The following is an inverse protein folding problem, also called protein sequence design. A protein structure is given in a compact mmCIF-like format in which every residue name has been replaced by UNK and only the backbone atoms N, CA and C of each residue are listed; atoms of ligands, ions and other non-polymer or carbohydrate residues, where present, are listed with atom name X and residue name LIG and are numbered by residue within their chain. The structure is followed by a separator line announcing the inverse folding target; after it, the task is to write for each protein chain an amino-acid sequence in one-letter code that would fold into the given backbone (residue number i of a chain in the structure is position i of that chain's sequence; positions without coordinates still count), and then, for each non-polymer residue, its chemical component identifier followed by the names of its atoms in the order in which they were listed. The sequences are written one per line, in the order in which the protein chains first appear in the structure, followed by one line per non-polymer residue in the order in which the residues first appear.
data_IF_270985603521
#
_entry.id   IF_270985603521
#
_cell.length_a   1.000
_cell.length_b   1.000
_cell.length_c   1.000
_cell.angle_alpha   90.00
_cell.angle_beta   90.00
_cell.angle_gamma   90.00
#
_symmetry.space_group_name_H-M   'P 1'
#
loop_
_entity.id
_entity.type
_entity.pdbx_description
1 polymer ?
#
# COMPACT_ATOMS: atom_id res chain seq x y z
N UNK A 1 5.14 9.00 14.39
CA UNK A 1 4.34 9.21 12.69
C UNK A 1 4.72 7.71 12.13
N UNK A 2 4.05 6.84 11.61
CA UNK A 2 4.21 5.31 11.15
C UNK A 2 3.73 5.62 9.29
N UNK A 3 4.64 5.12 8.96
CA UNK A 3 4.41 4.60 7.44
C UNK A 3 4.02 2.68 6.77
N UNK A 4 3.65 2.95 6.60
CA UNK A 4 2.82 1.57 6.24
C UNK A 4 2.93 1.06 4.59
N UNK A 5 3.68 0.01 4.40
CA UNK A 5 3.41 -0.40 2.98
C UNK A 5 2.65 -1.81 3.14
N UNK A 6 1.72 -1.87 1.94
CA UNK A 6 1.14 -2.95 1.84
C UNK A 6 1.05 -2.97 0.39
N UNK A 7 1.52 -4.86 0.31
CA UNK A 7 2.25 -5.65 -0.70
C UNK A 7 0.92 -6.58 -1.38
N UNK A 8 0.42 -6.55 -3.11
CA UNK A 8 -0.27 -6.96 -3.52
C UNK A 8 -1.03 -5.56 -3.86
N UNK A 9 -2.01 -6.22 -5.47
CA UNK A 9 -2.99 -5.15 -6.01
C UNK A 9 -4.42 -5.60 -6.07
N UNK A 10 -4.31 -6.67 -5.54
CA UNK A 10 -6.25 -7.21 -4.75
C UNK A 10 -7.31 -6.62 -4.45
N UNK A 11 -8.33 -6.93 -4.05
CA UNK A 11 -9.36 -6.43 -3.39
C UNK A 11 -8.84 -6.51 -2.13
N UNK A 12 -8.29 -7.59 -1.72
CA UNK A 12 -8.01 -7.56 -0.08
C UNK A 12 -7.33 -6.97 -0.06
N UNK A 13 -6.45 -5.70 -1.00
CA UNK A 13 -5.06 -5.31 -0.31
C UNK A 13 -5.79 -3.68 -0.23
N UNK A 14 -6.80 -4.03 -0.97
CA UNK A 14 -7.73 -2.45 -1.29
C UNK A 14 -8.58 -1.82 0.40
N UNK A 15 -9.10 -3.14 0.67
CA UNK A 15 -9.59 -3.49 2.06
C UNK A 15 -8.76 -2.94 2.70
N UNK A 16 -7.67 -3.15 2.98
CA UNK A 16 -6.67 -2.53 3.93
C UNK A 16 -6.15 -1.76 4.05
N UNK A 17 -5.91 -1.51 2.87
CA UNK A 17 -5.42 0.13 2.18
C UNK A 17 -6.45 1.12 3.20
N UNK A 18 -7.99 0.94 2.71
CA UNK A 18 -9.15 1.28 3.16
C UNK A 18 -9.21 1.49 4.77
N UNK A 19 -8.97 1.01 4.93
CA UNK A 19 -8.65 0.80 6.98
C UNK A 19 -7.71 1.27 7.59
N UNK A 20 -6.70 1.21 6.52
CA UNK A 20 -5.25 2.02 7.52
C UNK A 20 -5.14 3.60 7.27
N UNK A 21 -5.85 3.91 5.84
CA UNK A 21 -6.29 5.74 5.96
C UNK A 21 -7.13 6.21 6.97
N UNK A 22 -7.66 5.26 7.40
CA UNK A 22 -8.72 6.16 8.60
C UNK A 22 -8.19 6.05 10.07
N UNK A 23 -7.01 5.49 10.40
CA UNK A 23 -5.98 4.97 11.77
C UNK A 23 -4.90 6.59 11.78
N UNK A 24 -5.77 7.81 13.18
CA UNK A 24 -4.81 8.19 13.36
C UNK A 24 -3.59 8.37 13.77
N UNK A 25 -2.98 6.89 14.11
CA UNK A 25 -1.81 6.23 14.10
C UNK A 25 -0.65 6.31 13.00
N UNK A 26 -1.94 6.60 11.57
CA UNK A 26 -0.93 6.28 10.41
C UNK A 26 -0.51 7.56 9.34
N UNK A 27 0.26 7.61 9.32
CA UNK A 27 1.01 9.40 8.40
C UNK A 27 0.14 9.03 6.62
N UNK A 28 1.03 7.85 6.30
CA UNK A 28 0.93 7.67 5.10
C UNK A 28 1.15 6.21 4.97
N UNK A 29 0.19 5.71 3.76
CA UNK A 29 -0.27 4.40 3.18
C UNK A 29 0.84 4.26 1.75
N UNK A 30 1.23 3.25 1.73
CA UNK A 30 1.79 2.80 0.43
C UNK A 30 1.13 1.74 0.22
N UNK A 31 1.65 1.38 -1.07
CA UNK A 31 0.86 -0.20 -2.12
C UNK A 31 1.60 -0.56 -3.47
N UNK A 32 2.47 -1.59 -3.17
CA UNK A 32 2.87 -2.12 -3.88
C UNK A 32 2.59 -3.48 -4.57
N UNK A 33 2.26 -3.39 -5.94
CA UNK A 33 2.09 -2.59 -7.21
C UNK A 33 0.87 -1.47 -7.22
N UNK A 34 -0.05 -1.91 -6.19
CA UNK A 34 -1.75 -1.42 -6.29
C UNK A 34 -2.26 -1.69 -7.47
N UNK A 35 -3.18 -0.83 -7.24
CA UNK A 35 -4.58 -0.35 -8.67
C UNK A 35 -5.20 0.68 -8.17
N UNK A 36 -6.05 0.62 -9.51
CA UNK A 36 -6.22 2.21 -9.85
C UNK A 36 -7.64 2.45 -8.52
N UNK A 37 -8.20 1.38 -7.87
CA UNK A 37 -8.77 1.56 -6.72
C UNK A 37 -8.10 2.05 -5.39
N UNK A 38 -6.69 1.74 -4.84
CA UNK A 38 -5.83 1.60 -4.41
C UNK A 38 -5.00 3.70 -4.16
N UNK A 39 -5.21 3.44 -5.24
CA UNK A 39 -4.25 4.84 -5.73
C UNK A 39 -5.26 6.02 -5.92
N UNK A 40 -6.65 5.93 -5.17
CA UNK A 40 -7.34 7.33 -4.39
C UNK A 40 -7.22 7.34 -3.09
N UNK A 41 -6.66 6.23 -2.53
CA UNK A 41 -5.89 5.93 -0.94
C UNK A 41 -4.81 6.01 -0.72
N UNK A 42 -3.59 5.59 -1.29
CA UNK A 42 -2.71 5.24 -0.80
C UNK A 42 -1.60 5.66 -2.07
N UNK A 43 -0.34 5.80 -1.93
CA UNK A 43 0.27 5.81 -2.56
C UNK A 43 0.78 4.41 -3.29
N UNK A 44 0.77 4.45 -4.88
CA UNK A 44 1.44 2.65 -5.43
C UNK A 44 2.29 3.69 -6.02
N UNK A 45 3.44 2.04 -5.89
CA UNK A 45 4.95 2.28 -6.09
C UNK A 45 4.80 1.15 -6.99
N UNK A 46 5.46 1.20 -8.27
CA UNK A 46 5.91 0.36 -9.48
C UNK A 46 6.69 -0.49 -9.03
N UNK A 47 6.41 -1.50 -8.16
CA UNK A 47 7.51 -2.52 -7.74
C UNK A 47 6.32 -3.98 -7.64
N UNK A 48 6.87 -4.63 -8.11
CA UNK A 48 6.03 -6.20 -8.23
C UNK A 48 6.44 -7.01 -6.78
N UNK A 49 5.22 -7.56 -6.26
CA UNK A 49 4.92 -8.29 -4.80
C UNK A 49 5.69 -9.20 -4.39
N UNK A 50 6.50 -9.81 -5.69
CA UNK A 50 7.46 -10.49 -5.46
C UNK A 50 8.75 -10.44 -5.76
N UNK A 51 9.55 -8.95 -5.62
CA UNK A 51 10.73 -8.19 -6.18
C UNK A 51 10.82 -8.01 -4.60
N UNK A 52 11.26 -9.26 -4.08
CA UNK A 52 11.38 -8.45 -2.76
C UNK A 52 12.97 -8.00 -2.13
N UNK A 53 14.00 -8.03 -3.09
CA UNK A 53 15.20 -7.05 -3.53
C UNK A 53 14.54 -5.60 -3.65
N UNK A 54 13.54 -5.18 -4.32
CA UNK A 54 13.70 -3.78 -4.64
C UNK A 54 11.95 -2.99 -3.96
N UNK A 55 11.63 -4.42 -2.99
CA UNK A 55 10.79 -4.15 -1.61
C UNK A 55 11.55 -3.35 -0.45
N UNK A 56 12.56 -4.06 -0.04
CA UNK A 56 13.43 -3.81 0.90
C UNK A 56 14.25 -2.53 0.97
N UNK A 57 15.06 -2.08 -0.42
CA UNK A 57 15.79 -1.27 -0.81
C UNK A 57 15.17 0.21 -0.50
#
# INVERSE_FOLDING_TARGET
MRKVLVIGSGGREHAIVWKLSQSPHIDKVFCAPGNAGIAELAECIDIKADDIEALRD
#
